data_IF_214247362942
#
_entry.id   IF_214247362942
#
_cell.length_a   1.000
_cell.length_b   1.000
_cell.length_c   1.000
_cell.angle_alpha   90.00
_cell.angle_beta   90.00
_cell.angle_gamma   90.00
#
_symmetry.space_group_name_H-M   'P 1'
#
loop_
_entity.id
_entity.type
_entity.pdbx_description
1 polymer ?
#
# COMPACT_ATOMS: atom_id res chain seq x y z
N UNK A 1 12.68 6.91 -0.27
CA UNK A 1 13.36 7.48 -0.61
C UNK A 1 13.03 8.67 -1.02
N UNK A 2 11.84 8.53 -2.44
CA UNK A 2 11.44 9.55 -2.84
C UNK A 2 10.92 10.96 -2.14
N UNK A 3 10.12 10.48 -0.51
CA UNK A 3 9.89 11.32 0.30
C UNK A 3 10.81 12.45 0.78
N UNK A 4 11.83 11.26 1.12
CA UNK A 4 13.00 11.88 2.15
C UNK A 4 13.65 12.65 0.96
N UNK A 5 13.91 12.44 0.07
CA UNK A 5 14.66 13.82 -0.95
C UNK A 5 14.04 14.75 -0.93
N UNK A 6 12.58 14.71 -0.52
CA UNK A 6 11.36 16.34 -1.16
C UNK A 6 11.57 16.67 0.69
N UNK A 7 12.87 16.44 1.34
CA UNK A 7 12.90 16.81 2.84
C UNK A 7 11.11 15.91 4.08
N UNK A 8 10.56 15.14 3.88
CA UNK A 8 9.73 14.82 4.23
C UNK A 8 10.34 13.91 5.55
N UNK A 9 10.03 14.09 6.70
CA UNK A 9 10.03 12.93 7.74
C UNK A 9 9.52 12.04 7.90
N UNK A 10 10.20 10.68 8.07
CA UNK A 10 9.29 9.74 7.56
C UNK A 10 9.14 8.91 8.73
N UNK A 11 8.17 8.02 8.53
CA UNK A 11 8.04 7.11 9.94
C UNK A 11 7.66 5.60 9.04
N UNK A 12 8.26 5.07 9.05
CA UNK A 12 8.54 3.66 8.28
C UNK A 12 8.68 2.31 9.10
N UNK A 13 7.21 1.88 8.66
CA UNK A 13 6.73 0.41 9.68
C UNK A 13 7.22 -0.62 8.66
N UNK A 14 7.11 -1.77 9.43
CA UNK A 14 7.53 -2.97 8.96
C UNK A 14 7.76 -4.24 9.94
N UNK A 15 7.91 -5.20 9.20
CA UNK A 15 8.03 -6.83 10.34
C UNK A 15 9.80 -7.02 10.71
N UNK A 16 10.26 -6.33 8.99
CA UNK A 16 11.98 -6.75 8.75
C UNK A 16 12.58 -5.50 9.19
N UNK A 17 13.12 -5.73 10.75
CA UNK A 17 14.17 -4.69 11.51
C UNK A 17 15.33 -4.57 10.52
N UNK A 18 16.55 -5.59 10.07
CA UNK A 18 17.09 -5.02 9.71
C UNK A 18 17.38 -4.16 8.01
N UNK A 19 16.22 -4.26 7.80
CA UNK A 19 15.28 -3.90 6.57
C UNK A 19 15.19 -2.48 6.67
N UNK A 20 14.25 -2.25 7.79
CA UNK A 20 13.66 -0.75 7.82
C UNK A 20 14.84 -0.14 8.64
N UNK A 21 16.31 -0.33 9.41
CA UNK A 21 17.42 -0.02 10.10
C UNK A 21 17.91 0.69 8.72
N UNK A 22 18.81 -0.47 7.92
CA UNK A 22 19.24 -0.17 6.45
C UNK A 22 18.83 1.01 6.08
N UNK A 23 17.24 0.83 5.61
CA UNK A 23 16.60 2.16 4.51
C UNK A 23 17.17 3.43 5.95
N UNK A 24 16.69 3.45 7.11
CA UNK A 24 16.75 4.66 7.77
C UNK A 24 17.88 5.50 7.97
N UNK A 25 19.24 4.81 7.87
CA UNK A 25 20.58 4.82 7.95
C UNK A 25 20.78 5.68 6.69
N UNK A 26 20.51 4.79 5.24
CA UNK A 26 20.75 5.18 3.85
C UNK A 26 20.07 6.88 4.11
N UNK A 27 18.39 7.12 4.35
CA UNK A 27 18.25 8.19 4.37
C UNK A 27 18.13 9.28 5.15
N UNK A 28 19.38 9.04 6.42
CA UNK A 28 19.55 10.15 7.66
C UNK A 28 19.96 11.26 7.41
N UNK A 29 20.77 11.40 6.06
CA UNK A 29 21.42 12.53 5.43
C UNK A 29 20.16 13.50 4.95
N UNK A 30 18.81 12.93 4.66
CA UNK A 30 17.94 13.88 3.89
C UNK A 30 17.08 14.20 4.31
N UNK A 31 16.33 13.41 5.44
CA UNK A 31 15.18 13.67 6.39
C UNK A 31 15.21 12.92 7.84
N UNK A 32 14.30 12.98 8.33
CA UNK A 32 13.93 12.79 10.10
C UNK A 32 13.46 11.17 9.08
N UNK A 33 14.19 10.04 9.36
CA UNK A 33 13.76 8.88 9.55
C UNK A 33 13.30 8.08 10.65
N UNK A 34 12.05 7.74 11.35
CA UNK A 34 11.93 6.49 12.36
C UNK A 34 11.44 4.77 11.90
N UNK A 35 12.28 4.39 11.87
CA UNK A 35 12.14 2.90 11.73
C UNK A 35 10.71 2.01 13.48
N UNK A 36 9.84 1.89 12.19
CA UNK A 36 8.93 1.61 13.64
C UNK A 36 8.74 0.06 13.02
N UNK A 37 9.26 -1.57 14.02
CA UNK A 37 9.21 -2.50 13.53
C UNK A 37 7.99 -2.96 14.58
N UNK A 38 6.62 -3.07 13.06
CA UNK A 38 5.80 -3.31 14.05
C UNK A 38 4.88 -4.23 12.64
N UNK A 39 3.92 -5.57 13.28
CA UNK A 39 3.12 -5.87 12.12
C UNK A 39 2.06 -5.45 12.03
N UNK A 40 1.02 -4.83 10.81
CA UNK A 40 -0.01 -4.35 10.87
C UNK A 40 -0.90 -5.03 11.13
N UNK A 41 -0.47 -6.59 11.02
CA UNK A 41 -1.73 -7.36 11.81
C UNK A 41 -1.87 -7.67 13.50
N UNK A 42 -0.96 -7.03 13.98
CA UNK A 42 -0.95 -7.15 15.53
C UNK A 42 -1.62 -5.73 15.81
N UNK A 43 -3.16 -5.74 16.09
CA UNK A 43 -3.80 -4.72 16.86
C UNK A 43 -2.99 -3.85 18.11
N UNK A 44 -2.60 -4.58 18.79
CA UNK A 44 -2.06 -4.09 20.18
C UNK A 44 -0.93 -3.37 19.83
N UNK A 45 0.46 -4.32 19.43
CA UNK A 45 1.42 -3.68 18.91
C UNK A 45 1.37 -2.02 17.87
N UNK A 46 0.40 -2.41 17.25
CA UNK A 46 -0.29 -0.68 16.17
C UNK A 46 -0.55 0.11 17.31
N UNK A 47 -1.20 -0.29 18.28
CA UNK A 47 -2.09 0.68 18.97
C UNK A 47 -0.70 1.19 19.62
N UNK A 48 -0.05 0.13 20.68
CA UNK A 48 1.30 1.12 21.41
C UNK A 48 2.42 1.67 20.67
N UNK A 49 2.61 1.15 19.46
CA UNK A 49 3.69 1.66 18.51
C UNK A 49 3.22 3.35 18.11
N UNK A 50 2.45 3.30 17.96
CA UNK A 50 1.56 4.87 17.91
C UNK A 50 1.26 5.56 18.98
N UNK A 51 0.60 4.89 19.81
CA UNK A 51 0.97 6.34 21.12
C UNK A 51 2.35 6.51 21.43
N UNK A 52 3.05 5.55 21.18
CA UNK A 52 4.96 5.96 21.78
C UNK A 52 5.10 6.97 20.73
N UNK A 53 4.66 7.16 19.58
CA UNK A 53 5.40 8.17 18.78
C UNK A 53 6.27 9.47 18.86
N UNK A 54 7.73 9.67 18.81
CA UNK A 54 7.82 10.89 19.75
C UNK A 54 7.26 11.90 18.78
N UNK A 55 7.19 13.16 19.52
CA UNK A 55 6.54 14.09 19.24
C UNK A 55 6.91 15.10 18.01
N UNK A 56 7.92 14.82 17.60
CA UNK A 56 8.47 15.40 16.27
C UNK A 56 7.85 14.61 15.07
N UNK A 57 7.53 13.38 14.99
CA UNK A 57 6.91 12.72 14.25
C UNK A 57 4.95 12.61 14.71
N UNK A 58 4.66 13.45 15.83
CA UNK A 58 3.27 13.15 15.82
C UNK A 58 2.57 14.07 15.03
N UNK A 59 2.88 15.25 14.59
CA UNK A 59 2.17 15.78 13.28
C UNK A 59 2.13 15.05 11.57
N UNK A 60 1.23 14.25 11.58
CA UNK A 60 1.05 13.39 10.45
C UNK A 60 0.42 14.15 9.03
N UNK A 61 0.69 14.29 8.37
CA UNK A 61 0.61 14.84 7.22
C UNK A 61 -0.20 13.91 6.07
N UNK A 62 0.68 12.41 5.93
CA UNK A 62 0.14 11.45 5.14
C UNK A 62 0.17 10.74 5.57
N UNK A 63 -0.70 9.05 5.48
CA UNK A 63 -0.56 7.86 5.86
C UNK A 63 -0.67 7.20 4.14
N UNK A 64 0.04 6.18 3.76
CA UNK A 64 0.08 5.36 2.79
C UNK A 64 0.38 4.09 3.88
N UNK A 65 -1.26 3.64 2.97
CA UNK A 65 -1.05 1.58 3.65
C UNK A 65 -0.88 1.27 2.68
N UNK A 66 0.77 0.84 2.77
CA UNK A 66 1.00 -0.11 1.25
C UNK A 66 1.25 -1.80 1.61
N UNK A 67 1.17 -1.70 3.06
CA UNK A 67 0.82 -3.31 3.42
C UNK A 67 -0.16 -4.07 2.89
N UNK A 68 0.37 -5.13 2.30
CA UNK A 68 -0.24 -6.06 1.51
C UNK A 68 0.32 -7.13 1.03
N UNK A 69 -0.49 -7.95 0.78
CA UNK A 69 0.10 -9.39 -0.12
C UNK A 69 -0.77 -10.15 -0.93
N UNK A 70 -0.80 -11.06 -1.65
CA UNK A 70 -1.01 -11.97 -2.15
C UNK A 70 -0.03 -13.55 -1.73
N UNK A 71 -1.38 -14.99 -1.87
CA UNK A 71 -0.57 -15.57 -1.52
C UNK A 71 -1.28 -16.88 -2.51
N UNK A 72 -0.61 -17.35 -3.28
CA UNK A 72 -1.01 -18.72 -4.51
C UNK A 72 -1.77 -18.11 -5.35
N UNK A 73 -1.70 -18.64 -6.30
CA UNK A 73 -2.41 -18.66 -7.60
C UNK A 73 -3.98 -20.26 -7.76
N UNK A 74 -3.52 -21.05 -7.11
CA UNK A 74 -4.52 -22.36 -6.94
C UNK A 74 -5.81 -21.82 -7.15
N UNK A 75 -6.86 -22.41 -7.72
CA UNK A 75 -8.11 -22.62 -7.82
C UNK A 75 -8.64 -22.69 -6.25
N UNK A 76 -9.76 -21.94 -5.77
CA UNK A 76 -10.52 -22.02 -4.46
C UNK A 76 -10.49 -23.09 -3.88
N UNK A 77 -11.27 -24.54 -4.29
CA UNK A 77 -11.45 -25.63 -3.68
C UNK A 77 -9.81 -26.23 -2.80
N UNK A 78 -8.65 -25.74 -3.82
CA UNK A 78 -6.87 -26.33 -3.87
C UNK A 78 -6.59 -25.32 -2.35
N UNK A 79 -7.02 -24.01 -2.14
CA UNK A 79 -6.48 -23.39 -1.57
C UNK A 79 -6.52 -23.17 0.45
N UNK A 80 -5.34 -23.15 0.63
CA UNK A 80 -5.39 -22.52 1.78
C UNK A 80 -5.88 -21.82 2.75
N UNK A 81 -7.18 -22.37 3.80
CA UNK A 81 -7.56 -20.99 4.43
C UNK A 81 -6.71 -20.58 5.47
N UNK A 82 -5.56 -20.76 5.94
CA UNK A 82 -4.35 -19.96 6.49
C UNK A 82 -3.52 -18.70 5.30
N UNK A 83 -3.72 -19.13 4.16
CA UNK A 83 -3.35 -18.18 2.95
C UNK A 83 -4.68 -16.88 3.08
N UNK A 84 -5.61 -17.85 2.64
CA UNK A 84 -7.01 -16.48 3.05
C UNK A 84 -6.82 -15.59 4.47
N UNK A 85 -6.89 -16.13 5.44
CA UNK A 85 -6.62 -15.58 6.72
C UNK A 85 -5.80 -14.58 6.81
N UNK A 86 -4.47 -15.20 6.39
CA UNK A 86 -3.06 -14.35 6.15
C UNK A 86 -3.67 -13.05 5.50
N UNK A 87 -4.40 -13.11 3.85
CA UNK A 87 -4.31 -12.01 3.19
C UNK A 87 -5.47 -11.34 3.86
N UNK A 88 -6.49 -11.62 4.69
CA UNK A 88 -7.47 -10.67 5.26
C UNK A 88 -6.97 -10.19 5.99
N UNK A 89 -5.92 -10.22 7.16
CA UNK A 89 -5.35 -10.33 8.30
C UNK A 89 -4.50 -9.05 7.80
N UNK A 90 -4.03 -8.96 6.55
CA UNK A 90 -3.23 -8.00 6.34
C UNK A 90 -3.66 -6.78 5.37
N UNK A 91 -4.11 -7.23 4.41
CA UNK A 91 -4.66 -6.55 3.47
C UNK A 91 -6.03 -5.47 4.00
N UNK A 92 -6.84 -6.43 5.22
CA UNK A 92 -7.79 -5.61 5.13
C UNK A 92 -7.89 -5.21 6.51
N UNK A 93 -7.68 -6.30 7.85
CA UNK A 93 -7.28 -5.50 9.26
C UNK A 93 -6.37 -4.72 9.96
N UNK A 94 -5.11 -5.05 8.52
CA UNK A 94 -4.18 -3.76 9.01
C UNK A 94 -4.19 -2.67 8.07
N UNK A 95 -5.20 -2.50 7.50
CA UNK A 95 -5.08 -1.24 6.62
C UNK A 95 -6.43 -0.77 7.85
N UNK A 96 -7.04 -1.07 8.33
CA UNK A 96 -8.16 -0.78 9.49
C UNK A 96 -7.60 -0.32 10.53
N UNK A 97 -6.46 -0.92 11.20
CA UNK A 97 -5.78 -0.62 12.12
C UNK A 97 -5.62 0.71 12.09
N UNK A 98 -4.23 0.63 10.70
CA UNK A 98 -3.50 1.83 10.98
C UNK A 98 -4.09 3.19 10.49
N UNK A 99 -5.46 2.92 9.80
CA UNK A 99 -5.85 3.86 9.65
C UNK A 99 -6.81 4.65 10.66
N UNK A 100 -7.82 3.80 11.19
CA UNK A 100 -8.44 4.38 12.47
C UNK A 100 -7.31 5.01 13.68
N UNK A 101 -6.11 4.29 13.69
CA UNK A 101 -5.43 4.73 14.71
C UNK A 101 -4.67 6.14 14.64
N UNK A 102 -4.26 6.12 13.53
CA UNK A 102 -3.60 7.96 12.71
C UNK A 102 -4.74 8.71 12.48
N UNK A 103 -5.87 8.49 12.11
CA UNK A 103 -6.92 9.03 11.22
C UNK A 103 -6.98 10.24 12.41
N UNK A 104 -7.17 10.49 13.91
CA UNK A 104 -7.25 11.66 14.70
C UNK A 104 -5.85 12.37 13.93
N UNK A 105 -4.76 12.22 14.31
CA UNK A 105 -3.66 13.42 13.82
C UNK A 105 -3.59 13.42 12.22
N UNK A 106 -4.39 12.96 11.72
CA UNK A 106 -4.85 13.33 10.45
C UNK A 106 -5.83 14.17 10.03
N UNK A 107 -6.60 14.57 10.91
CA UNK A 107 -7.82 15.66 11.02
C UNK A 107 -7.05 16.39 11.77
N UNK A 108 -6.59 16.38 13.08
CA UNK A 108 -5.81 17.65 13.31
C UNK A 108 -4.77 18.14 12.23
N UNK A 109 -4.00 17.79 11.54
CA UNK A 109 -3.44 18.37 10.48
C UNK A 109 -4.23 18.95 9.85
N UNK A 110 -5.63 18.97 9.42
CA UNK A 110 -6.74 19.44 8.38
C UNK A 110 -6.19 19.64 6.95
N UNK A 111 -6.18 20.56 6.59
CA UNK A 111 -6.25 20.86 4.90
C UNK A 111 -4.45 20.21 4.08
N UNK A 112 -4.52 19.58 3.37
CA UNK A 112 -2.98 19.48 3.19
C UNK A 112 -3.10 17.51 3.76
N UNK A 113 -3.64 16.83 4.18
CA UNK A 113 -3.52 15.91 4.84
C UNK A 113 -3.93 15.11 3.65
N UNK A 114 -3.49 13.83 3.64
CA UNK A 114 -4.00 13.05 2.97
C UNK A 114 -3.40 11.25 3.38
N UNK A 115 -4.88 10.05 3.01
CA UNK A 115 -4.56 9.30 3.21
C UNK A 115 -4.39 8.28 1.34
N UNK A 116 -3.26 7.45 1.43
CA UNK A 116 -3.22 7.04 0.22
C UNK A 116 -3.27 5.11 0.13
N UNK A 117 -4.39 4.49 -0.13
CA UNK A 117 -4.84 2.92 0.02
C UNK A 117 -3.98 2.65 -1.41
N UNK A 118 -3.01 1.79 -0.83
CA UNK A 118 -2.85 0.40 -2.12
C UNK A 118 -3.79 -0.43 -2.60
N UNK A 119 -4.63 0.40 -3.50
CA UNK A 119 -5.59 -1.33 -4.29
C UNK A 119 -5.01 -2.29 -4.77
N UNK A 120 -5.77 -2.26 -6.03
CA UNK A 120 -4.83 -2.75 -7.20
C UNK A 120 -6.18 -2.98 -8.04
N UNK A 121 -5.98 -3.32 -9.30
CA UNK A 121 -6.66 -3.53 -10.60
C UNK A 121 -7.31 -4.76 -10.27
N UNK A 122 -6.57 -5.55 -9.07
CA UNK A 122 -7.33 -7.45 -9.07
C UNK A 122 -8.90 -6.94 -8.34
N UNK A 123 -8.90 -5.42 -7.82
CA UNK A 123 -10.40 -4.90 -7.11
C UNK A 123 -11.43 -4.68 -8.03
N UNK A 124 -11.38 -4.56 -9.18
CA UNK A 124 -11.90 -4.20 -10.38
C UNK A 124 -12.41 -5.69 -10.78
N UNK A 125 -11.40 -6.23 -11.39
CA UNK A 125 -11.05 -7.02 -12.69
C UNK A 125 -10.91 -8.49 -11.97
N UNK A 126 -11.90 -9.16 -12.26
CA UNK A 126 -11.50 -10.72 -11.91
C UNK A 126 -10.81 -10.91 -12.58
N UNK A 127 -9.95 -12.62 -12.13
CA UNK A 127 -9.07 -13.75 -12.62
C UNK A 127 -8.54 -14.87 -12.12
N UNK A 128 -8.73 -15.96 -12.49
CA UNK A 128 -8.42 -17.33 -12.01
C UNK A 128 -7.42 -17.17 -10.66
N UNK A 129 -7.65 -17.90 -9.24
CA UNK A 129 -6.67 -17.96 -8.71
C UNK A 129 -6.60 -16.30 -7.74
N UNK A 130 -7.59 -15.44 -8.15
CA UNK A 130 -7.68 -13.95 -7.35
C UNK A 130 -8.25 -13.78 -5.76
N UNK A 131 -8.97 -15.03 -6.16
CA UNK A 131 -10.22 -14.84 -4.97
C UNK A 131 -10.47 -13.64 -3.60
N UNK A 132 -9.78 -14.02 -2.60
CA UNK A 132 -9.40 -13.53 -1.26
C UNK A 132 -8.70 -11.92 -2.06
N UNK A 133 -7.66 -11.96 -2.65
CA UNK A 133 -6.75 -11.02 -2.59
C UNK A 133 -7.63 -10.34 -3.54
N UNK A 134 -7.86 -10.32 -4.68
CA UNK A 134 -9.27 -9.37 -5.66
C UNK A 134 -10.46 -9.20 -4.89
N UNK A 135 -11.00 -9.80 -3.89
CA UNK A 135 -11.55 -9.35 -3.27
C UNK A 135 -11.43 -8.54 -1.89
N UNK A 136 -10.27 -8.62 -0.92
CA UNK A 136 -9.63 -7.44 -0.42
C UNK A 136 -9.09 -6.38 -1.16
N UNK A 137 -9.21 -6.30 -2.34
CA UNK A 137 -8.70 -4.87 -3.15
C UNK A 137 -9.59 -4.64 -3.41
N UNK A 138 -10.80 -5.26 -3.62
CA UNK A 138 -12.22 -4.63 -3.77
C UNK A 138 -12.90 -3.84 -2.64
N UNK A 139 -13.00 -4.84 -1.58
CA UNK A 139 -12.69 -4.14 -0.05
C UNK A 139 -12.05 -2.64 0.08
N UNK A 140 -10.15 -2.31 -0.01
CA UNK A 140 -9.67 -1.41 -0.23
C UNK A 140 -10.18 -0.01 -0.84
N UNK A 141 -10.98 -0.43 -2.34
CA UNK A 141 -11.26 0.34 -3.15
C UNK A 141 -12.63 0.82 -2.28
N UNK A 142 -13.28 0.00 -1.97
CA UNK A 142 -15.01 0.85 -1.45
C UNK A 142 -14.38 1.32 -0.23
N UNK A 143 -13.89 0.81 0.70
CA UNK A 143 -13.69 1.34 1.73
C UNK A 143 -13.30 2.67 1.73
N UNK A 144 -12.19 3.43 0.99
CA UNK A 144 -11.50 4.40 0.58
C UNK A 144 -12.89 5.50 0.27
N UNK A 145 -13.45 4.80 -0.55
CA UNK A 145 -14.38 5.88 -1.05
C UNK A 145 -15.45 6.06 -0.20
N UNK A 146 -16.11 5.35 0.60
CA UNK A 146 -16.83 5.49 1.93
C UNK A 146 -16.09 6.50 2.91
N UNK A 147 -14.74 6.20 3.07
CA UNK A 147 -13.82 6.83 4.13
C UNK A 147 -13.97 8.00 3.61
N UNK A 148 -13.62 8.82 2.68
CA UNK A 148 -13.64 10.04 1.72
C UNK A 148 -15.27 10.96 2.30
N UNK A 149 -16.36 9.93 2.29
CA UNK A 149 -17.36 10.41 2.53
C UNK A 149 -17.58 10.69 3.96
N UNK A 150 -17.04 9.94 4.85
CA UNK A 150 -16.87 10.49 6.41
C UNK A 150 -15.72 11.62 6.54
N UNK A 151 -15.36 11.72 5.78
CA UNK A 151 -14.03 12.77 6.11
C UNK A 151 -14.37 13.79 5.55
N UNK A 152 -15.60 14.34 5.20
CA UNK A 152 -16.13 15.57 4.50
C UNK A 152 -15.84 16.72 5.61
N UNK A 153 -15.19 17.78 5.23
CA UNK A 153 -15.59 18.88 6.31
C UNK A 153 -14.04 18.76 6.81
N UNK A 154 -13.29 17.65 6.79
CA UNK A 154 -11.96 17.72 7.92
C UNK A 154 -10.63 18.12 7.21
N UNK A 155 -10.64 18.25 5.41
CA UNK A 155 -10.20 18.48 4.98
C UNK A 155 -8.96 17.56 4.30
N UNK A 156 -8.83 15.97 4.98
CA UNK A 156 -8.62 14.95 4.91
C UNK A 156 -8.90 14.62 3.42
N UNK A 157 -7.68 14.48 2.67
CA UNK A 157 -7.85 13.21 1.62
C UNK A 157 -8.27 12.05 1.71
N UNK A 158 -8.71 11.19 0.63
CA UNK A 158 -8.34 10.28 0.78
C UNK A 158 -8.55 9.42 -0.78
N UNK A 159 -7.18 8.76 -1.03
CA UNK A 159 -7.33 8.27 -2.67
C UNK A 159 -6.87 6.69 -2.67
N UNK A 160 -8.09 6.40 -3.56
CA UNK A 160 -7.64 4.60 -3.95
C UNK A 160 -6.48 4.49 -4.94
N UNK A 161 -5.01 4.20 -4.92
CA UNK A 161 -4.34 4.14 -5.94
C UNK A 161 -4.52 2.27 -6.49
N UNK A 162 -4.64 2.14 -7.69
CA UNK A 162 -4.95 0.38 -7.99
C UNK A 162 -3.50 0.34 -9.33
N UNK A 163 -2.71 -0.03 -8.81
CA UNK A 163 -1.40 -0.13 -9.63
C UNK A 163 -2.16 -2.08 -10.66
N UNK A 164 -1.67 -2.07 -11.70
CA UNK A 164 -1.61 -3.11 -12.37
C UNK A 164 0.06 -3.64 -12.10
N UNK A 165 0.60 -4.66 -13.21
CA UNK A 165 1.71 -4.84 -12.91
C UNK A 165 2.55 -4.09 -12.81
N UNK A 166 2.89 -4.78 -11.17
CA UNK A 166 4.56 -3.68 -10.91
C UNK A 166 5.50 -4.83 -10.67
N UNK A 167 6.63 -4.32 -11.04
CA UNK A 167 7.56 -5.88 -10.36
C UNK A 167 8.55 -5.38 -9.44
N UNK A 168 8.29 -5.97 -8.28
CA UNK A 168 8.32 -6.15 -6.56
C UNK A 168 8.72 -7.43 -6.29
N UNK A 169 8.91 -7.68 -4.88
CA UNK A 169 9.52 -8.91 -4.08
C UNK A 169 7.84 -9.24 -3.74
N UNK A 170 6.70 -8.60 -4.19
CA UNK A 170 5.14 -9.44 -4.20
C UNK A 170 4.97 -10.64 -4.72
N UNK A 171 5.46 -10.90 -5.70
CA UNK A 171 5.37 -11.89 -6.89
C UNK A 171 6.03 -13.02 -6.19
N UNK A 172 7.20 -12.38 -5.59
CA UNK A 172 8.16 -13.93 -4.91
C UNK A 172 7.71 -14.06 -3.64
N UNK A 173 6.64 -13.46 -2.85
CA UNK A 173 6.04 -13.80 -1.95
C UNK A 173 4.85 -14.01 -2.39
N UNK A 174 3.89 -14.11 -3.15
CA UNK A 174 2.78 -14.76 -3.66
C UNK A 174 3.34 -16.41 -4.09
N UNK A 175 4.36 -16.56 -4.39
CA UNK A 175 4.85 -17.95 -5.08
C UNK A 175 5.96 -18.06 -4.31
N UNK A 176 5.87 -18.20 -2.56
CA UNK A 176 6.83 -18.96 -1.77
C UNK A 176 8.11 -18.69 -1.60
N UNK A 177 8.79 -18.04 -2.67
CA UNK A 177 9.69 -17.43 -2.72
C UNK A 177 10.13 -18.38 -4.10
N UNK A 178 9.43 -19.54 -4.78
CA UNK A 178 9.57 -19.78 -6.32
C UNK A 178 9.87 -18.56 -7.07
N UNK A 179 11.64 -18.67 -7.64
CA UNK A 179 11.76 -17.41 -8.53
C UNK A 179 11.56 -17.66 -9.91
N UNK A 180 11.67 -19.14 -10.37
CA UNK A 180 10.98 -19.30 -11.69
C UNK A 180 9.78 -18.99 -11.93
N UNK A 181 9.16 -18.84 -10.93
CA UNK A 181 7.45 -18.38 -11.50
C UNK A 181 7.40 -16.84 -11.15
N UNK A 182 8.56 -16.42 -10.11
CA UNK A 182 8.57 -14.89 -10.61
C UNK A 182 9.03 -14.22 -11.53
N UNK A 183 9.94 -14.71 -12.10
CA UNK A 183 10.88 -14.72 -13.57
C UNK A 183 9.35 -14.83 -14.63
N UNK A 184 8.68 -16.00 -14.51
CA UNK A 184 7.76 -16.02 -15.81
C UNK A 184 6.85 -14.96 -15.63
N UNK A 185 6.76 -14.15 -14.49
CA UNK A 185 5.71 -13.34 -14.35
C UNK A 185 5.90 -12.03 -15.13
N UNK A 186 7.47 -11.77 -15.01
CA UNK A 186 7.79 -9.71 -15.34
C UNK A 186 8.41 -10.51 -16.80
N UNK A 187 8.71 -12.04 -17.18
CA UNK A 187 9.58 -12.18 -18.54
C UNK A 187 9.21 -11.26 -20.05
N UNK A 188 10.25 -10.37 -20.68
CA UNK A 188 9.63 -9.48 -21.35
C UNK A 188 8.40 -8.83 -21.43
N UNK A 189 7.94 -8.31 -20.53
CA UNK A 189 7.03 -7.27 -19.91
C UNK A 189 7.77 -5.90 -19.45
N UNK A 190 7.59 -4.60 -19.51
CA UNK A 190 7.30 -3.37 -18.80
C UNK A 190 6.86 -3.45 -18.27
N UNK A 191 7.06 -3.92 -16.86
CA UNK A 191 6.70 -3.32 -15.92
C UNK A 191 6.34 -2.66 -15.09
N UNK A 192 5.45 -1.69 -14.59
CA UNK A 192 5.64 -1.01 -13.46
C UNK A 192 6.64 -0.81 -12.24
N UNK A 193 7.53 0.00 -11.97
CA UNK A 193 8.83 0.09 -10.72
C UNK A 193 8.00 0.51 -9.39
N UNK A 194 8.40 -0.05 -8.37
CA UNK A 194 8.03 0.54 -6.96
C UNK A 194 8.30 2.35 -7.00
N UNK A 195 9.79 2.58 -7.87
CA UNK A 195 9.59 4.16 -7.93
C UNK A 195 8.96 4.46 -8.56
N UNK A 196 7.92 4.36 -9.57
CA UNK A 196 6.80 4.53 -10.81
C UNK A 196 5.42 5.28 -9.24
N UNK A 197 5.39 4.07 -8.59
CA UNK A 197 4.24 3.49 -7.71
C UNK A 197 4.40 5.35 -6.48
N UNK A 198 5.60 5.17 -6.36
CA UNK A 198 6.46 6.40 -5.04
C UNK A 198 6.17 7.67 -5.90
N UNK A 199 6.01 7.90 -7.01
CA UNK A 199 6.34 9.20 -7.56
C UNK A 199 4.81 9.47 -7.88
N UNK A 200 4.19 8.45 -8.02
CA UNK A 200 2.38 8.50 -7.99
C UNK A 200 2.38 9.05 -6.74
N UNK A 201 2.04 8.36 -5.66
CA UNK A 201 1.92 8.61 -4.28
C UNK A 201 2.52 9.97 -4.43
N UNK A 202 3.77 10.29 -4.42
CA UNK A 202 4.40 11.66 -3.95
C UNK A 202 3.53 12.67 -4.85
N UNK A 203 2.74 12.50 -5.83
CA UNK A 203 2.10 13.82 -7.13
C UNK A 203 1.00 13.70 -6.33
N UNK A 204 0.31 12.59 -5.89
CA UNK A 204 -0.85 12.59 -5.42
C UNK A 204 -1.11 13.45 -4.05
N UNK A 205 -0.35 13.12 -3.00
CA UNK A 205 -0.34 13.93 -2.04
C UNK A 205 0.40 15.12 -2.03
N UNK A 206 0.77 15.85 -3.37
CA UNK A 206 1.48 17.33 -3.69
C UNK A 206 0.08 18.05 -4.55
N UNK A 207 -1.02 17.64 -4.31
CA UNK A 207 -2.16 18.19 -5.43
C UNK A 207 -2.22 18.96 -4.17
N UNK A 208 -3.27 20.37 -4.86
CA UNK A 208 -3.63 21.45 -4.11
C UNK A 208 -4.91 20.55 -3.06
N UNK A 209 -4.75 21.56 -1.63
CA UNK A 209 -5.68 20.99 -0.85
C UNK A 209 -7.24 20.32 -0.86
N UNK A 210 -7.59 21.46 -2.19
CA UNK A 210 -9.36 21.13 -2.24
C UNK A 210 -9.23 20.34 -3.78
N UNK A 211 -8.18 19.65 -3.79
CA UNK A 211 -8.54 18.36 -4.71
C UNK A 211 -8.33 17.34 -4.33
N UNK A 212 -9.29 16.47 -4.14
CA UNK A 212 -9.01 14.88 -3.70
C UNK A 212 -9.30 13.82 -5.26
N UNK A 213 -7.92 13.26 -4.85
CA UNK A 213 -7.73 12.19 -6.37
C UNK A 213 -8.99 10.93 -5.28
N UNK A 214 -9.98 10.78 -5.99
CA UNK A 214 -10.40 9.84 -5.28
C UNK A 214 -10.34 8.03 -5.95
N UNK A 215 -10.20 7.76 -7.04
CA UNK A 215 -9.40 6.58 -7.59
C UNK A 215 -8.21 6.90 -8.84
N UNK A 216 -7.42 6.00 -9.14
CA UNK A 216 -6.29 6.21 -9.91
C UNK A 216 -5.57 4.74 -10.31
N UNK A 217 -6.37 4.20 -11.08
CA UNK A 217 -5.86 3.10 -11.52
C UNK A 217 -4.76 3.38 -12.67
N UNK A 218 -3.73 2.64 -12.57
CA UNK A 218 -2.37 2.64 -13.61
C UNK A 218 -2.11 1.28 -14.44
N UNK A 219 -1.75 0.95 -14.96
CA UNK A 219 -0.78 -0.41 -15.58
C UNK A 219 0.17 0.40 -16.66
N UNK A 220 1.29 -0.93 -16.40
CA UNK A 220 2.00 -0.90 -18.03
C UNK A 220 1.39 -0.34 -19.47
N UNK A 221 2.04 0.24 -20.40
CA UNK A 221 1.41 0.18 -21.32
C UNK A 221 1.10 -1.19 -22.48
N UNK A 222 1.89 -2.09 -21.86
CA UNK A 222 2.14 -3.47 -22.43
C UNK A 222 0.94 -4.24 -21.69
N UNK A 223 0.07 -3.71 -20.41
CA UNK A 223 -0.84 -4.45 -19.75
C UNK A 223 -2.20 -4.27 -20.41
N UNK A 224 -3.12 -4.66 -20.59
CA UNK A 224 -4.84 -4.28 -21.17
C UNK A 224 -5.60 -5.42 -19.96
N UNK A 225 -6.75 -5.04 -20.09
CA UNK A 225 -8.36 -5.65 -19.45
C UNK A 225 -8.37 -6.67 -19.94
N UNK A 226 -8.05 -7.01 -21.44
CA UNK A 226 -8.13 -8.62 -21.99
C UNK A 226 -7.31 -9.56 -21.08
N UNK A 227 -8.63 -10.12 -20.16
CA UNK A 227 -7.58 -11.10 -19.11
C UNK A 227 -6.34 -10.67 -18.83
N UNK A 228 -6.29 -9.46 -18.37
CA UNK A 228 -4.84 -9.09 -17.92
C UNK A 228 -3.56 -9.42 -18.97
N UNK A 229 -3.81 -9.46 -20.09
CA UNK A 229 -2.56 -9.42 -21.45
C UNK A 229 -1.95 -9.10 -21.04
N UNK A 230 -0.49 -9.28 -21.30
CA UNK A 230 0.71 -8.34 -20.84
C UNK A 230 1.66 -8.92 -22.48
N UNK A 231 1.87 -8.06 -23.14
CA UNK A 231 1.86 -8.00 -24.40
C UNK A 231 3.98 -7.52 -24.10
N UNK A 232 4.50 -9.27 -24.62
CA UNK A 232 5.68 -9.22 -24.36
C UNK A 232 6.76 -9.13 -25.81
N UNK A 233 7.84 -8.25 -25.23
CA UNK A 233 9.41 -8.41 -26.56
C UNK A 233 9.50 -10.14 -26.65
#
# INVERSE_FOLDING_TARGET
RRFAAAGWSLVLTGRRAERLHALADELCAQARILPLVVDVRDRVAMEQAIEHLPAEFSRLRGLINNAGLALGTAPAPECSLDDWETMVDTNIKGLLYSTRLLLPRLIAHGAGAGIVNLGSIAGNWPYPGSHVYGASKAFVRQFSLNLRCDLQGTGVRVTNLEPGLCESEFSLVRFAGDKAKYDSVYAGAQAIQPADIAETIFWILNQPAHININSLELMPVSQSWNNFAIERA
#
